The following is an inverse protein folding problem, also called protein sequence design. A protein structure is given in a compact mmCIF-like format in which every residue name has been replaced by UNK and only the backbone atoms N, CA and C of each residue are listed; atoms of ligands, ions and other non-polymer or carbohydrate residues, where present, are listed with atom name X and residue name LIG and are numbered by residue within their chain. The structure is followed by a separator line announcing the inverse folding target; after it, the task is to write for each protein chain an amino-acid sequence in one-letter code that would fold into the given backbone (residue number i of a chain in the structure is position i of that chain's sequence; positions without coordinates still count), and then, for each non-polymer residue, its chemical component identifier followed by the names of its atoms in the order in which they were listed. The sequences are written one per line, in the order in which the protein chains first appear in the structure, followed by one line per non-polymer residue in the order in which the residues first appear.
data_IF_511960432368
#
_entry.id   IF_511960432368
#
_cell.length_a   1.000
_cell.length_b   1.000
_cell.length_c   1.000
_cell.angle_alpha   90.00
_cell.angle_beta   90.00
_cell.angle_gamma   90.00
#
_symmetry.space_group_name_H-M   'P 1'
#
loop_
_entity.id
_entity.type
_entity.pdbx_description
1 polymer ?
#
# COMPACT_ATOMS: atom_id res chain seq x y z
N UNK A 1 0.54 26.51 6.51
CA UNK A 1 -0.96 25.79 6.58
C UNK A 1 -1.43 24.33 6.56
N UNK A 2 -1.46 23.85 7.19
CA UNK A 2 -1.57 22.24 7.69
C UNK A 2 -3.36 21.90 7.11
N UNK A 3 -3.83 21.81 6.24
CA UNK A 3 -4.93 21.64 5.52
C UNK A 3 -5.63 20.27 6.09
N UNK A 4 -6.69 20.61 6.76
CA UNK A 4 -7.79 19.42 7.10
C UNK A 4 -7.89 18.51 5.98
N UNK A 5 -7.98 17.04 6.09
CA UNK A 5 -8.47 15.96 5.01
C UNK A 5 -9.83 16.32 5.65
N UNK A 6 -10.64 16.22 4.16
CA UNK A 6 -11.80 15.97 3.82
C UNK A 6 -12.67 14.71 3.51
N UNK A 7 -14.11 14.90 3.47
CA UNK A 7 -14.89 14.12 2.56
C UNK A 7 -14.27 14.19 1.11
N UNK A 8 -14.21 15.41 0.55
CA UNK A 8 -13.67 15.58 -1.16
C UNK A 8 -12.63 14.73 -0.92
N UNK A 9 -11.60 14.86 -0.33
CA UNK A 9 -9.87 14.33 -0.50
C UNK A 9 -10.55 12.45 -0.49
N UNK A 10 -11.30 12.00 0.08
CA UNK A 10 -11.73 10.71 0.25
C UNK A 10 -12.37 10.44 -1.15
N UNK A 11 -13.44 11.56 -1.55
CA UNK A 11 -14.43 11.14 -2.94
C UNK A 11 -13.75 11.42 -4.48
N UNK A 12 -12.30 12.24 -4.00
CA UNK A 12 -11.84 12.74 -5.13
C UNK A 12 -10.77 11.05 -5.83
N UNK A 13 -9.84 11.08 -4.27
CA UNK A 13 -9.29 10.13 -4.37
C UNK A 13 -10.32 8.51 -4.82
N UNK A 14 -10.78 7.63 -4.53
CA UNK A 14 -12.16 6.69 -4.64
C UNK A 14 -12.42 7.61 -6.07
N UNK A 15 -13.20 8.38 -6.70
CA UNK A 15 -13.46 8.81 -7.90
C UNK A 15 -12.34 8.07 -8.46
N UNK A 16 -11.22 8.53 -8.65
CA UNK A 16 -10.15 8.14 -9.80
C UNK A 16 -9.97 6.84 -9.85
N UNK A 17 -9.90 6.04 -8.92
CA UNK A 17 -9.74 4.37 -8.93
C UNK A 17 -10.50 3.99 -9.41
N UNK A 18 -12.17 4.38 -9.33
CA UNK A 18 -13.36 3.96 -9.62
C UNK A 18 -13.84 4.23 -11.58
N UNK A 19 -13.42 5.26 -11.22
CA UNK A 19 -14.06 6.25 -12.53
C UNK A 19 -12.90 7.02 -13.02
N UNK A 20 -11.47 6.16 -13.04
CA UNK A 20 -10.72 6.84 -13.84
C UNK A 20 -10.54 7.85 -15.20
N UNK A 21 -9.88 9.26 -15.17
CA UNK A 21 -10.52 9.46 -16.46
C UNK A 21 -9.71 8.51 -18.40
N UNK A 22 -10.69 9.43 -18.71
CA UNK A 22 -10.45 8.75 -20.13
C UNK A 22 -8.81 8.91 -20.60
N UNK A 23 -8.36 7.63 -20.61
CA UNK A 23 -6.96 7.17 -20.83
C UNK A 23 -6.04 7.02 -19.83
N UNK A 24 -6.62 6.65 -18.48
CA UNK A 24 -6.15 6.46 -17.08
C UNK A 24 -6.70 5.03 -17.00
N UNK A 25 -5.32 4.11 -16.45
CA UNK A 25 -5.93 2.65 -16.11
C UNK A 25 -6.03 3.00 -14.70
N UNK A 26 -6.64 2.41 -13.56
CA UNK A 26 -6.41 2.09 -12.60
C UNK A 26 -6.80 0.60 -12.62
N UNK A 27 -5.54 -0.12 -11.98
CA UNK A 27 -5.46 -1.34 -11.55
C UNK A 27 -6.54 -1.94 -10.10
N UNK A 28 -7.27 -1.29 -9.58
CA UNK A 28 -7.96 -1.37 -8.39
C UNK A 28 -9.32 -1.05 -8.89
N UNK A 29 -9.61 -0.50 -9.87
CA UNK A 29 -11.01 -0.18 -10.57
C UNK A 29 -11.98 -1.31 -10.59
N UNK A 30 -11.32 -2.99 -10.91
CA UNK A 30 -12.47 -4.06 -11.11
C UNK A 30 -12.79 -4.51 -9.42
N UNK A 31 -12.00 -4.21 -8.71
CA UNK A 31 -12.68 -4.22 -6.87
C UNK A 31 -13.62 -3.50 -6.44
N UNK A 32 -13.82 -2.62 -7.32
CA UNK A 32 -14.96 -1.90 -7.17
C UNK A 32 -16.40 -1.96 -7.88
N UNK A 33 -16.22 -2.73 -8.76
CA UNK A 33 -17.35 -2.38 -9.76
C UNK A 33 -18.71 -2.48 -8.83
N UNK A 34 -19.41 -3.01 -8.28
CA UNK A 34 -20.41 -3.12 -7.29
C UNK A 34 -20.92 -1.35 -7.18
N UNK A 35 -19.86 -0.57 -6.86
CA UNK A 35 -19.94 0.92 -6.73
C UNK A 35 -20.63 1.50 -8.25
N UNK A 36 -21.54 2.48 -7.61
CA UNK A 36 -22.46 3.08 -8.74
C UNK A 36 -22.02 5.00 -8.57
N UNK A 37 -21.75 5.36 -7.02
CA UNK A 37 -21.56 5.96 -6.96
C UNK A 37 -20.35 6.52 -5.60
N UNK A 38 -19.68 7.43 -5.54
CA UNK A 38 -19.17 8.22 -3.96
C UNK A 38 -19.32 9.40 -4.16
N UNK A 39 -20.22 9.94 -3.09
CA UNK A 39 -21.11 10.98 -2.45
C UNK A 39 -20.41 11.59 -1.03
N UNK A 40 -20.53 12.69 -1.26
CA UNK A 40 -19.88 13.28 -0.23
C UNK A 40 -20.45 14.36 0.49
N UNK A 41 -21.62 13.48 0.95
CA UNK A 41 -23.07 15.03 1.21
C UNK A 41 -22.48 16.04 2.41
N UNK A 42 -21.78 15.61 2.79
CA UNK A 42 -20.78 16.92 4.05
C UNK A 42 -19.27 16.70 4.28
N UNK A 43 -18.70 17.50 4.89
CA UNK A 43 -17.62 17.43 5.15
C UNK A 43 -17.15 15.91 5.43
N UNK A 44 -17.27 15.06 6.48
CA UNK A 44 -16.57 14.07 7.30
C UNK A 44 -17.79 13.06 7.14
N UNK A 45 -18.59 13.05 6.00
CA UNK A 45 -19.46 11.23 5.75
C UNK A 45 -18.70 11.46 4.11
N UNK A 46 -18.85 10.45 4.00
CA UNK A 46 -18.59 9.39 2.62
C UNK A 46 -19.67 8.12 2.41
N UNK A 47 -20.49 8.13 1.46
CA UNK A 47 -21.48 7.12 1.14
C UNK A 47 -21.26 6.87 -0.11
N UNK A 48 -21.09 5.34 -0.37
CA UNK A 48 -20.79 4.68 -1.72
C UNK A 48 -22.31 3.88 -1.79
N UNK A 49 -22.99 4.43 -3.09
CA UNK A 49 -24.11 3.79 -3.53
C UNK A 49 -23.45 3.05 -4.59
N UNK A 50 -24.34 1.62 -3.60
CA UNK A 50 -23.97 0.08 -4.67
C UNK A 50 -24.98 -0.06 -5.75
N UNK A 51 -24.32 -0.41 -6.54
CA UNK A 51 -25.43 -1.52 -7.77
C UNK A 51 -26.06 -2.93 -7.07
N UNK A 52 -25.33 -3.30 -6.55
CA UNK A 52 -25.98 -5.01 -5.52
C UNK A 52 -24.99 -4.75 -4.85
N UNK A 53 -25.37 -5.56 -3.44
CA UNK A 53 -24.23 -5.83 -2.15
C UNK A 53 -23.36 -6.84 -2.62
N UNK A 54 -22.02 -6.42 -1.98
CA UNK A 54 -20.83 -7.07 -2.03
C UNK A 54 -19.82 -7.34 -1.03
N UNK A 55 -20.30 -8.91 -0.47
CA UNK A 55 -19.55 -8.89 0.45
C UNK A 55 -18.06 -8.39 0.88
N UNK A 56 -17.18 -8.98 -0.04
CA UNK A 56 -16.27 -8.17 0.22
C UNK A 56 -15.63 -6.57 0.04
N UNK A 57 -16.97 -6.03 -0.05
CA UNK A 57 -16.74 -4.27 -0.42
C UNK A 57 -15.28 -3.69 1.02
N UNK A 58 -15.81 -4.07 2.25
CA UNK A 58 -15.31 -3.64 3.06
C UNK A 58 -13.67 -3.94 3.09
N UNK A 59 -13.85 -5.22 2.57
CA UNK A 59 -12.10 -5.61 2.99
C UNK A 59 -11.67 -5.18 1.53
N UNK A 60 -11.96 -4.43 0.93
CA UNK A 60 -11.33 -3.45 -0.38
C UNK A 60 -11.76 -2.62 0.36
N UNK A 61 -12.07 -2.06 0.70
CA UNK A 61 -11.62 -0.77 1.32
C UNK A 61 -10.91 -0.64 2.21
N UNK A 62 -10.59 -1.44 2.96
CA UNK A 62 -9.39 -1.68 4.22
C UNK A 62 -8.14 -2.21 3.82
N UNK A 63 -8.04 -2.46 2.16
CA UNK A 63 -6.60 -2.25 1.68
C UNK A 63 -5.52 -1.15 1.50
N UNK A 64 -4.34 -1.46 2.06
CA UNK A 64 -3.58 -0.52 2.27
C UNK A 64 -3.12 -0.01 1.28
N UNK A 65 -3.31 0.17 0.04
CA UNK A 65 -2.85 0.80 -1.04
C UNK A 65 -4.34 1.62 -1.61
N UNK A 66 -5.23 2.17 -0.96
CA UNK A 66 -6.50 3.45 -1.25
C UNK A 66 -5.92 4.00 -0.57
N UNK A 67 -4.55 4.97 -0.70
CA UNK A 67 -4.23 6.39 -0.74
C UNK A 67 -5.28 6.95 -0.83
N UNK A 68 -5.77 8.10 -0.20
CA UNK A 68 -6.19 9.21 0.09
C UNK A 68 -5.27 10.37 -0.42
N UNK A 69 -5.91 11.30 -1.60
CA UNK A 69 -4.77 12.25 -1.80
C UNK A 69 -5.92 13.68 -2.08
N UNK A 70 -5.06 14.21 -1.66
CA UNK A 70 -5.75 15.75 -1.66
C UNK A 70 -6.46 16.20 -2.93
N UNK A 71 -7.85 16.70 -2.87
CA UNK A 71 -8.61 16.55 -3.97
C UNK A 71 -8.18 17.67 -4.92
N UNK A 72 -7.90 19.19 -4.04
CA UNK A 72 -7.16 20.50 -4.90
C UNK A 72 -5.91 20.23 -5.49
N UNK A 73 -5.27 19.46 -5.15
CA UNK A 73 -3.67 18.58 -6.16
C UNK A 73 -4.25 17.94 -7.18
N UNK A 74 -5.51 16.99 -7.28
CA UNK A 74 -5.60 15.97 -7.81
C UNK A 74 -6.43 16.82 -9.27
N UNK A 75 -7.25 17.53 -8.89
CA UNK A 75 -8.22 18.91 -9.81
C UNK A 75 -7.24 19.53 -10.48
N UNK A 76 -5.73 19.80 -9.79
CA UNK A 76 -5.14 20.73 -10.72
C UNK A 76 -3.69 19.93 -11.46
N UNK A 77 -3.56 18.96 -11.16
CA UNK A 77 -2.99 17.63 -11.81
C UNK A 77 -2.64 16.16 -11.32
N UNK A 78 -3.39 15.31 -11.99
CA UNK A 78 -3.90 14.09 -11.53
C UNK A 78 -2.73 13.62 -11.68
N UNK A 79 -1.88 13.55 -11.85
CA UNK A 79 -0.38 13.02 -12.51
C UNK A 79 0.50 13.16 -10.96
N UNK A 80 0.22 14.74 -10.09
CA UNK A 80 1.08 14.33 -9.54
C UNK A 80 2.19 14.22 -8.45
N UNK A 81 0.95 13.37 -7.88
CA UNK A 81 1.38 12.37 -7.08
C UNK A 81 2.49 10.89 -7.84
N UNK A 82 2.23 10.88 -8.73
CA UNK A 82 4.02 10.13 -9.85
C UNK A 82 5.25 10.45 -9.41
N UNK A 83 5.10 12.08 -8.96
CA UNK A 83 6.49 12.15 -8.64
C UNK A 83 6.66 13.24 -7.25
N UNK A 84 5.57 13.63 -6.17
CA UNK A 84 5.24 13.93 -5.05
C UNK A 84 4.25 13.17 -4.09
N UNK A 85 4.80 13.47 -2.89
CA UNK A 85 4.00 13.10 -1.82
C UNK A 85 3.21 14.04 -0.62
N UNK A 86 2.02 13.50 -0.57
CA UNK A 86 1.76 14.44 0.64
C UNK A 86 0.58 14.11 1.19
N UNK A 87 0.06 13.91 2.39
CA UNK A 87 -0.41 13.00 3.44
C UNK A 87 -0.27 13.33 5.10
N UNK A 88 -1.35 12.67 5.34
CA UNK A 88 -1.77 13.00 6.79
C UNK A 88 -0.65 12.15 8.26
N UNK A 89 0.45 11.37 7.55
CA UNK A 89 1.01 10.38 8.08
C UNK A 89 2.31 10.70 9.06
N UNK A 90 3.03 9.65 9.88
CA UNK A 90 3.59 10.23 11.34
C UNK A 90 4.80 10.51 10.20
N UNK A 91 5.18 10.52 9.76
CA UNK A 91 6.50 10.74 8.36
C UNK A 91 6.38 11.16 7.66
N UNK A 92 7.88 12.28 7.33
CA UNK A 92 7.46 13.31 6.59
C UNK A 92 8.87 12.57 5.49
N UNK A 93 8.15 12.63 4.07
CA UNK A 93 9.36 12.06 3.03
C UNK A 93 10.35 13.36 3.17
N UNK A 94 11.75 12.70 2.95
CA UNK A 94 13.01 13.02 2.81
C UNK A 94 13.52 12.93 1.82
N UNK A 95 13.73 11.53 1.29
CA UNK A 95 14.44 11.17 0.11
C UNK A 95 14.16 9.98 -0.49
N UNK A 96 14.18 9.59 -1.58
CA UNK A 96 13.76 8.22 -2.59
C UNK A 96 14.94 7.73 -3.69
N UNK A 97 16.09 7.09 -3.09
CA UNK A 97 17.24 6.86 -4.27
C UNK A 97 16.50 5.74 -4.87
N UNK A 98 16.29 5.74 -6.48
CA UNK A 98 16.02 4.92 -6.85
C UNK A 98 16.83 3.30 -6.62
N UNK A 99 16.10 2.26 -6.41
CA UNK A 99 17.05 0.86 -6.24
C UNK A 99 17.84 1.00 -5.27
N UNK A 100 18.03 1.97 -4.26
CA UNK A 100 18.43 1.94 -3.36
C UNK A 100 17.60 1.68 -1.99
N UNK A 101 17.12 3.14 -2.02
CA UNK A 101 16.26 3.14 -0.09
C UNK A 101 15.01 4.51 -0.38
N UNK A 102 14.49 4.59 0.91
CA UNK A 102 13.38 5.55 0.72
C UNK A 102 13.85 6.09 2.57
N UNK A 103 13.67 7.40 2.48
CA UNK A 103 13.73 7.93 3.93
C UNK A 103 12.49 8.48 4.50
N UNK A 104 12.36 8.46 5.58
CA UNK A 104 11.16 9.05 6.11
C UNK A 104 11.64 10.16 7.90
N UNK A 105 11.63 11.34 8.12
CA UNK A 105 11.61 11.66 9.18
C UNK A 105 10.34 12.18 9.74
N UNK A 106 10.38 11.97 11.47
CA UNK A 106 9.34 12.45 12.01
C UNK A 106 8.48 13.57 11.74
N UNK A 107 6.90 13.79 11.67
CA UNK A 107 6.07 14.42 11.17
C UNK A 107 6.00 15.58 12.65
N UNK A 108 6.25 16.57 13.10
CA UNK A 108 5.83 17.05 14.16
C UNK A 108 4.58 17.55 14.32
N UNK A 109 4.03 17.82 13.12
CA UNK A 109 2.57 18.00 13.27
C UNK A 109 1.71 16.96 12.70
N UNK A 110 1.63 15.71 13.37
CA UNK A 110 0.70 14.36 13.20
C UNK A 110 -0.12 14.62 14.27
N UNK A 111 -1.34 14.44 13.60
CA UNK A 111 -2.89 14.64 14.85
C UNK A 111 -2.81 13.53 15.75
N UNK A 112 -1.93 12.58 16.08
CA UNK A 112 -1.73 11.46 16.77
C UNK A 112 -1.10 11.45 17.60
N UNK A 113 -1.31 12.28 18.62
CA UNK A 113 -0.33 12.76 19.79
C UNK A 113 0.08 11.75 20.44
N UNK A 114 1.73 11.27 20.72
CA UNK A 114 2.14 10.95 21.46
C UNK A 114 2.88 9.33 20.99
N UNK A 115 2.05 9.41 19.45
CA UNK A 115 2.56 7.96 18.85
C UNK A 115 3.57 7.92 17.40
N UNK A 116 4.38 8.72 18.04
CA UNK A 116 5.57 9.21 16.88
C UNK A 116 6.55 8.44 17.84
N UNK A 117 7.03 7.22 17.82
CA UNK A 117 8.42 6.89 18.97
C UNK A 117 9.73 6.77 18.56
N UNK A 118 9.51 6.51 17.00
CA UNK A 118 10.61 6.65 15.91
C UNK A 118 10.65 8.14 15.59
N UNK A 119 12.11 8.61 15.40
CA UNK A 119 12.44 9.85 14.81
C UNK A 119 12.21 9.86 13.40
N UNK A 120 12.60 8.68 12.87
CA UNK A 120 12.44 8.10 11.16
C UNK A 120 12.65 6.99 10.62
N UNK A 121 12.79 6.40 9.48
CA UNK A 121 12.99 5.36 9.21
C UNK A 121 13.60 5.07 7.93
N UNK A 122 14.41 4.53 7.31
CA UNK A 122 15.15 4.47 5.95
C UNK A 122 14.68 2.88 5.49
N UNK A 123 13.81 3.07 4.94
CA UNK A 123 13.68 1.84 4.11
C UNK A 123 14.50 1.24 3.24
N UNK A 124 15.02 -0.14 3.14
CA UNK A 124 16.12 -0.46 1.78
C UNK A 124 15.60 -1.26 1.34
N UNK A 125 15.91 -1.12 -0.24
CA UNK A 125 15.72 -1.84 -1.17
C UNK A 125 16.48 -2.95 -1.51
N UNK A 126 16.43 -3.82 -1.14
CA UNK A 126 17.56 -5.31 -0.99
C UNK A 126 16.81 -6.38 -1.59
N UNK A 127 17.13 -6.87 -3.32
CA UNK A 127 16.06 -7.56 -3.87
C UNK A 127 16.62 -9.08 -3.75
N UNK A 128 17.83 -9.58 -2.77
CA UNK A 128 18.15 -10.81 -2.84
C UNK A 128 17.85 -11.01 -1.13
N UNK A 129 17.09 -12.54 -1.32
CA UNK A 129 16.74 -12.74 -0.08
C UNK A 129 18.08 -13.17 0.95
N UNK A 130 18.94 -13.71 0.14
CA UNK A 130 20.21 -13.73 1.21
C UNK A 130 20.78 -12.59 1.48
N UNK A 131 20.71 -11.32 0.80
CA UNK A 131 21.22 -10.38 1.58
C UNK A 131 20.55 -9.43 2.56
N UNK A 132 18.93 -9.68 2.02
CA UNK A 132 18.07 -9.16 3.49
C UNK A 132 18.22 -10.16 4.84
N UNK A 133 18.66 -11.49 4.62
CA UNK A 133 18.85 -12.00 5.83
C UNK A 133 20.18 -11.71 6.53
N UNK A 134 21.30 -11.34 5.69
CA UNK A 134 22.82 -10.77 5.92
C UNK A 134 22.95 -9.39 6.57
N UNK A 135 21.22 -8.69 6.16
CA UNK A 135 21.14 -7.23 6.72
C UNK A 135 20.62 -6.98 8.30
N UNK A 136 19.65 -8.24 7.90
CA UNK A 136 18.91 -8.32 9.53
C UNK A 136 20.05 -9.23 10.65
N UNK A 137 20.74 -10.08 10.04
CA UNK A 137 21.83 -10.64 10.96
C UNK A 137 22.85 -9.63 11.54
N UNK A 138 23.30 -8.95 10.90
CA UNK A 138 24.45 -7.60 10.97
C UNK A 138 23.72 -6.45 11.32
N UNK A 139 22.70 -6.63 11.96
CA UNK A 139 22.00 -5.52 12.32
C UNK A 139 21.79 -4.02 11.52
N UNK A 140 22.14 -4.05 10.02
CA UNK A 140 21.98 -3.27 9.03
C UNK A 140 20.30 -2.34 8.90
N UNK A 141 19.35 -3.62 9.08
CA UNK A 141 18.01 -3.83 9.15
C UNK A 141 17.45 -4.55 10.61
N UNK A 142 16.32 -3.74 10.54
CA UNK A 142 16.01 -4.20 12.21
C UNK A 142 14.77 -4.52 11.79
N UNK A 143 13.61 -4.48 10.83
CA UNK A 143 12.60 -5.02 10.43
C UNK A 143 12.78 -5.42 9.12
N UNK A 144 11.78 -6.70 8.87
CA UNK A 144 11.56 -7.14 7.69
C UNK A 144 10.03 -7.54 7.77
N UNK A 145 9.75 -6.60 7.14
CA UNK A 145 7.90 -6.55 6.74
C UNK A 145 7.25 -7.82 5.78
N UNK A 146 8.09 -8.05 4.36
CA UNK A 146 7.24 -8.77 3.92
C UNK A 146 7.55 -10.11 3.79
N UNK A 147 8.29 -10.56 5.08
CA UNK A 147 8.64 -11.89 5.72
C UNK A 147 9.38 -12.89 4.94
N UNK A 148 10.28 -13.60 5.70
CA UNK A 148 11.40 -14.95 5.31
C UNK A 148 10.67 -16.23 4.62
N UNK A 149 11.61 -17.27 4.33
CA UNK A 149 10.81 -18.53 4.38
C UNK A 149 11.45 -18.81 6.32
N UNK A 150 10.95 -19.88 5.81
CA UNK A 150 10.96 -20.58 7.68
C UNK A 150 12.36 -21.29 7.88
N UNK A 151 13.07 -21.77 6.61
CA UNK A 151 14.46 -21.74 6.88
C UNK A 151 15.53 -20.48 7.22
N UNK A 152 14.96 -19.68 6.53
CA UNK A 152 15.69 -18.21 7.06
C UNK A 152 15.75 -17.85 8.08
N UNK A 153 13.86 -17.85 8.88
CA UNK A 153 13.06 -17.71 9.72
C UNK A 153 14.52 -18.31 10.68
N UNK A 154 14.55 -19.56 11.13
CA UNK A 154 15.34 -20.67 12.07
C UNK A 154 16.74 -20.32 12.10
N UNK A 155 17.27 -20.00 10.64
CA UNK A 155 18.76 -19.27 10.63
C UNK A 155 19.14 -18.05 11.31
N UNK A 156 18.20 -17.59 10.98
CA UNK A 156 18.17 -16.28 12.53
C UNK A 156 17.96 -16.22 14.01
N UNK A 157 16.92 -16.80 14.16
CA UNK A 157 16.96 -17.11 15.26
C UNK A 157 17.96 -17.54 16.15
N UNK A 158 18.27 -18.82 15.40
CA UNK A 158 19.21 -19.23 15.83
C UNK A 158 21.09 -18.59 16.28
N UNK A 159 20.94 -17.21 15.40
CA UNK A 159 22.01 -16.65 15.12
C UNK A 159 21.94 -15.61 16.12
N UNK A 160 20.68 -14.62 16.46
CA UNK A 160 20.09 -13.68 16.91
C UNK A 160 20.07 -13.91 18.76
N UNK A 161 19.22 -15.20 18.64
CA UNK A 161 18.47 -15.69 19.96
C UNK A 161 17.56 -14.75 20.52
N UNK A 162 17.76 -13.98 21.86
CA UNK A 162 16.60 -13.28 22.21
C UNK A 162 16.53 -11.72 21.61
N UNK A 163 17.59 -11.23 20.55
CA UNK A 163 17.90 -10.14 19.96
C UNK A 163 16.80 -9.98 18.83
N UNK A 164 15.97 -11.41 18.51
CA UNK A 164 15.12 -11.32 17.86
C UNK A 164 13.79 -11.34 18.09
N UNK A 165 12.93 -10.62 17.76
CA UNK A 165 11.20 -11.19 17.37
C UNK A 165 10.72 -11.52 16.31
N UNK A 166 10.55 -12.70 16.30
CA UNK A 166 9.29 -13.30 15.08
C UNK A 166 8.32 -12.85 15.27
N UNK A 167 7.20 -12.58 14.56
CA UNK A 167 5.77 -12.59 14.27
C UNK A 167 5.58 -13.50 13.13
N UNK A 168 4.54 -14.13 13.21
CA UNK A 168 3.98 -14.61 12.46
C UNK A 168 2.30 -14.16 12.16
N UNK A 169 2.00 -14.58 10.68
CA UNK A 169 0.52 -14.09 10.65
C UNK A 169 -0.05 -15.41 9.48
N UNK A 170 -0.98 -15.80 9.54
CA UNK A 170 -1.39 -16.34 8.56
C UNK A 170 -1.92 -15.51 7.43
N UNK A 171 -1.28 -15.99 6.46
CA UNK A 171 -1.13 -15.41 4.96
C UNK A 171 -1.85 -16.26 4.04
N UNK A 172 -2.99 -15.99 3.55
CA UNK A 172 -3.89 -16.74 2.40
C UNK A 172 -2.90 -15.75 1.06
N UNK A 173 -2.27 -16.37 0.19
CA UNK A 173 -1.32 -15.95 -0.94
C UNK A 173 -1.78 -17.26 -1.73
N UNK A 174 -2.34 -16.44 -3.07
CA UNK A 174 -3.10 -17.88 -3.75
C UNK A 174 -1.91 -17.80 -5.10
N UNK A 175 -0.97 -18.86 -5.44
CA UNK A 175 -0.53 -18.55 -6.63
C UNK A 175 -1.51 -19.11 -7.65
N UNK A 176 -1.50 -18.21 -8.75
CA UNK A 176 -2.51 -18.43 -9.59
C UNK A 176 -1.55 -18.53 -10.86
N UNK A 177 -1.90 -19.77 -11.80
CA UNK A 177 -1.52 -19.80 -12.91
C UNK A 177 -2.75 -19.48 -14.20
N UNK A 178 -2.27 -18.15 -14.64
CA UNK A 178 -3.62 -17.33 -16.07
C UNK A 178 -2.47 -18.06 -17.65
N UNK A 179 -3.64 -19.13 -17.95
CA UNK A 179 -3.63 -19.13 -19.37
C UNK A 179 -4.18 -18.09 -20.31
N UNK A 180 -3.76 -18.16 -21.99
CA UNK A 180 -4.16 -17.59 -22.22
C UNK A 180 -5.42 -18.70 -23.57
N UNK A 181 -6.67 -19.04 -22.71
CA UNK A 181 -7.17 -19.88 -23.77
C UNK A 181 -7.55 -20.21 -25.22
N UNK A 182 -6.87 -19.44 -26.29
CA UNK A 182 -6.77 -18.99 -27.32
C UNK A 182 -5.43 -19.52 -27.83
N UNK A 183 -4.48 -19.80 -27.01
CA UNK A 183 -3.29 -19.73 -27.50
C UNK A 183 -2.71 -21.38 -27.51
N UNK A 184 -1.75 -21.89 -28.17
CA UNK A 184 -1.41 -23.27 -28.13
C UNK A 184 -0.27 -23.50 -27.19
N UNK A 185 -0.63 -24.63 -26.12
CA UNK A 185 -1.13 -26.12 -25.86
C UNK A 185 -2.59 -25.61 -25.72
N UNK A 186 -2.86 -24.26 -24.96
CA UNK A 186 -3.86 -24.08 -23.74
C UNK A 186 -5.48 -23.92 -24.92
N UNK A 187 -5.32 -23.95 -25.78
CA UNK A 187 -6.63 -24.09 -26.87
C UNK A 187 -7.34 -25.25 -26.52
N UNK A 188 -6.08 -26.77 -26.49
CA UNK A 188 -6.94 -27.55 -26.31
C UNK A 188 -7.19 -28.02 -24.87
N UNK A 189 -8.69 -28.25 -25.09
CA UNK A 189 -9.46 -29.25 -23.69
C UNK A 189 -8.76 -30.25 -22.75
N UNK A 190 -8.02 -30.85 -23.50
CA UNK A 190 -7.24 -31.31 -22.57
C UNK A 190 -5.94 -31.52 -21.29
N UNK A 191 -5.47 -29.69 -21.97
CA UNK A 191 -4.15 -28.94 -21.47
C UNK A 191 -5.13 -28.10 -20.20
#
# INVERSE_FOLDING_TARGET
MVAEMTSKDVKASYDKIIFPPQGMKSSRQAMYQAVEAVEAPDAHTIRFRMKWPESSFMLNLASPWNFIYRAEVLTKDIHWYEKNINGTGPFKFVEHVKGSHWVGKKNPDYWDKGKRYLDGYRALFISSSSAQVAAVRGERAHIQFRGFTPADRDSLVQALGPKITVQESPWDCVLMFAKKKKKKPFDDKRV
#
